data_IF_824777638067
#
_entry.id   IF_824777638067
#
_cell.length_a   1.000
_cell.length_b   1.000
_cell.length_c   1.000
_cell.angle_alpha   90.00
_cell.angle_beta   90.00
_cell.angle_gamma   90.00
#
_symmetry.space_group_name_H-M   'P 1'
#
loop_
_entity.id
_entity.type
_entity.pdbx_description
1 polymer ?
#
# COMPACT_ATOMS: atom_id res chain seq x y z
N UNK A 1 -2.83 7.46 -1.00
CA UNK A 1 -2.97 6.51 -0.06
C UNK A 1 -3.71 5.49 0.37
N UNK A 2 -5.33 6.29 0.85
CA UNK A 2 -6.68 5.74 1.05
C UNK A 2 -7.11 5.01 0.11
N UNK A 3 -6.23 5.23 -1.21
CA UNK A 3 -6.52 3.70 -1.99
C UNK A 3 -5.56 2.67 -1.87
N UNK A 4 -4.29 2.56 -1.30
CA UNK A 4 -3.63 1.49 -0.89
C UNK A 4 -4.06 1.08 0.29
N UNK A 5 -4.60 1.87 1.42
CA UNK A 5 -4.91 1.47 2.83
C UNK A 5 -6.04 0.56 2.28
N UNK A 6 -7.36 0.78 1.15
CA UNK A 6 -8.13 -0.10 0.45
C UNK A 6 -7.86 -1.23 0.50
N UNK A 7 -6.68 -1.40 -0.70
CA UNK A 7 -6.56 -2.72 -1.00
C UNK A 7 -5.67 -3.55 0.64
N UNK A 8 -5.11 -3.19 1.27
CA UNK A 8 -4.57 -4.10 2.12
C UNK A 8 -4.92 -4.06 2.97
N UNK A 9 -6.29 -3.48 3.65
CA UNK A 9 -6.83 -4.11 4.60
C UNK A 9 -8.08 -5.30 4.81
N UNK A 10 -8.31 -6.19 5.10
CA UNK A 10 -9.63 -6.82 4.91
C UNK A 10 -10.04 -6.61 6.31
N UNK A 11 -9.76 -6.20 7.50
CA UNK A 11 -10.17 -6.43 8.83
C UNK A 11 -10.74 -4.79 9.11
N UNK A 12 -11.88 -4.74 9.66
CA UNK A 12 -11.55 -2.96 9.80
C UNK A 12 -10.84 -2.31 10.72
N UNK A 13 -10.72 -3.41 11.97
CA UNK A 13 -10.04 -2.64 13.33
C UNK A 13 -8.52 -2.46 13.01
N UNK A 14 -8.09 -3.23 11.93
CA UNK A 14 -6.54 -2.97 11.66
C UNK A 14 -6.24 -1.72 10.80
N UNK A 15 -7.30 -1.15 10.09
CA UNK A 15 -6.83 -0.25 9.01
C UNK A 15 -6.35 0.91 9.53
N UNK A 16 -6.63 1.01 10.59
CA UNK A 16 -6.02 2.80 11.83
C UNK A 16 -4.34 2.55 11.83
N UNK A 17 -4.14 1.14 11.95
CA UNK A 17 -2.85 0.52 12.57
C UNK A 17 -2.15 0.59 11.13
N UNK A 18 -2.79 -0.10 10.08
CA UNK A 18 -2.01 -0.20 8.57
C UNK A 18 -1.73 1.28 7.93
N UNK A 19 -3.12 2.15 8.10
CA UNK A 19 -2.57 3.32 7.65
C UNK A 19 -1.57 3.72 8.27
N UNK A 20 -1.23 4.13 9.79
CA UNK A 20 0.06 4.22 10.48
C UNK A 20 1.03 3.71 9.94
N UNK A 21 1.20 3.00 9.29
CA UNK A 21 2.91 1.90 8.96
C UNK A 21 2.76 2.93 7.41
N UNK A 22 1.86 2.69 6.89
CA UNK A 22 2.11 3.37 5.48
C UNK A 22 2.51 4.99 5.48
N UNK A 23 1.91 5.73 6.26
CA UNK A 23 2.50 7.16 6.62
C UNK A 23 3.66 7.31 7.56
N UNK A 24 3.86 6.52 8.29
CA UNK A 24 5.04 6.76 8.70
C UNK A 24 6.34 6.03 7.93
N UNK A 25 6.10 5.21 7.37
CA UNK A 25 7.49 5.29 6.01
C UNK A 25 7.02 5.99 5.10
N UNK A 26 6.35 6.47 4.51
CA UNK A 26 6.42 8.19 3.72
C UNK A 26 7.07 9.08 4.53
N UNK A 27 6.80 9.45 5.61
CA UNK A 27 7.61 10.36 6.41
C UNK A 27 8.25 10.02 6.62
N UNK A 28 9.26 8.53 6.80
CA UNK A 28 10.45 8.60 7.14
C UNK A 28 11.57 7.94 5.71
N UNK A 29 11.06 8.43 4.84
CA UNK A 29 11.50 8.02 2.95
C UNK A 29 11.86 6.41 2.96
N UNK A 30 10.93 6.06 3.92
CA UNK A 30 11.15 4.66 3.74
C UNK A 30 9.55 3.91 2.16
N UNK A 31 10.69 2.88 1.74
CA UNK A 31 9.54 2.43 0.55
C UNK A 31 8.09 1.74 1.04
N UNK A 32 7.31 2.07 0.46
CA UNK A 32 5.70 1.98 0.96
C UNK A 32 5.96 0.11 0.40
N UNK A 33 6.38 -0.45 -0.01
CA UNK A 33 6.39 -2.19 -0.70
C UNK A 33 5.16 -2.05 -0.22
N UNK A 34 4.22 -2.34 -1.15
CA UNK A 34 2.65 -3.05 -1.15
C UNK A 34 2.85 -3.22 -2.52
N UNK A 35 1.83 -5.05 -2.63
CA UNK A 35 1.54 -5.58 -3.53
C UNK A 35 0.69 -5.21 -4.56
N UNK A 36 -0.33 -4.46 -4.24
CA UNK A 36 -1.82 -3.68 -4.80
C UNK A 36 -1.00 -2.80 -6.12
N UNK A 37 -0.06 -1.93 -5.37
CA UNK A 37 0.76 -1.14 -6.03
C UNK A 37 1.65 -1.53 -7.33
N UNK A 38 2.43 -2.69 -7.21
CA UNK A 38 2.64 -3.68 -8.29
C UNK A 38 1.69 -4.13 -9.12
N UNK A 39 0.67 -4.94 -9.00
CA UNK A 39 -0.32 -5.55 -9.86
C UNK A 39 -0.74 -4.21 -10.62
N UNK A 40 -1.54 -3.18 -9.97
CA UNK A 40 -1.67 -2.05 -10.90
C UNK A 40 -0.98 -1.54 -11.45
N UNK A 41 0.23 -1.74 -11.41
CA UNK A 41 1.99 -1.49 -12.43
C UNK A 41 2.07 -2.58 -13.74
N UNK A 42 1.79 -3.62 -13.34
CA UNK A 42 1.25 -4.48 -14.16
C UNK A 42 0.07 -4.17 -15.86
N UNK A 43 -0.79 -3.71 -14.93
CA UNK A 43 -2.19 -3.49 -15.53
C UNK A 43 -2.63 -5.30 -16.04
N UNK A 44 -2.81 -4.92 -17.41
CA UNK A 44 -3.25 -6.07 -18.02
C UNK A 44 -2.13 -7.86 -18.28
N UNK A 45 -1.04 -7.36 -17.76
CA UNK A 45 -0.37 -8.43 -17.68
C UNK A 45 0.46 -9.04 -16.36
N UNK A 46 -0.78 -8.66 -15.56
CA UNK A 46 -1.04 -9.34 -14.18
C UNK A 46 -1.85 -10.53 -14.48
N UNK A 47 -1.49 -12.00 -14.41
CA UNK A 47 -2.10 -13.29 -14.72
C UNK A 47 -2.64 -13.73 -13.36
N UNK A 48 -2.58 -13.31 -12.55
CA UNK A 48 -3.54 -13.66 -11.07
C UNK A 48 -2.33 -13.82 -10.38
N UNK A 49 -1.07 -14.59 -10.93
CA UNK A 49 0.24 -14.44 -9.82
C UNK A 49 1.04 -13.57 -9.79
N UNK A 50 1.80 -13.21 -8.71
CA UNK A 50 2.70 -12.36 -8.37
C UNK A 50 3.72 -12.88 -7.64
N UNK A 51 5.22 -12.37 -8.82
CA UNK A 51 6.06 -13.45 -8.77
C UNK A 51 7.74 -12.73 -8.89
N UNK A 52 8.39 -13.15 -8.02
CA UNK A 52 9.66 -12.29 -7.52
C UNK A 52 9.97 -10.97 -8.56
N UNK A 53 9.94 -11.65 -9.72
CA UNK A 53 10.68 -10.68 -10.61
C UNK A 53 9.72 -9.75 -11.18
N UNK A 54 8.70 -9.93 -10.58
CA UNK A 54 7.47 -8.44 -11.01
C UNK A 54 7.87 -7.57 -9.67
N UNK A 55 8.18 -7.89 -8.78
CA UNK A 55 8.35 -7.24 -7.65
C UNK A 55 9.76 -6.46 -7.90
N UNK A 56 10.51 -6.67 -8.27
CA UNK A 56 12.59 -5.94 -8.97
C UNK A 56 11.90 -4.99 -10.72
N UNK A 57 10.95 -5.72 -11.11
CA UNK A 57 10.54 -5.34 -12.73
C UNK A 57 10.47 -3.45 -11.86
N UNK A 58 10.66 -2.29 -12.55
CA UNK A 58 10.35 -1.21 -12.15
C UNK A 58 9.21 -0.71 -13.08
N UNK A 59 8.04 0.25 -12.74
CA UNK A 59 7.25 0.77 -13.19
C UNK A 59 6.83 1.62 -12.12
N UNK A 60 6.16 2.91 -13.01
CA UNK A 60 5.76 4.13 -11.82
C UNK A 60 4.86 3.50 -11.00
N UNK A 61 4.48 2.42 -10.57
CA UNK A 61 3.73 2.38 -9.66
C UNK A 61 4.18 1.45 -8.46
N UNK A 62 5.32 1.03 -9.12
CA UNK A 62 5.71 -0.23 -8.50
C UNK A 62 6.60 0.49 -6.91
N UNK A 63 6.02 0.61 -5.92
CA UNK A 63 6.16 0.73 -4.83
C UNK A 63 6.94 -0.17 -3.66
N UNK A 64 7.75 -1.32 -4.46
CA UNK A 64 9.19 -1.89 -3.78
C UNK A 64 10.13 -0.87 -4.90
N UNK A 65 10.36 -0.52 -5.57
CA UNK A 65 11.13 0.06 -6.77
C UNK A 65 11.28 1.83 -6.46
N UNK A 66 10.26 2.69 -6.15
CA UNK A 66 10.01 3.95 -6.23
C UNK A 66 9.97 4.16 -4.95
N UNK A 67 10.68 5.73 -4.60
CA UNK A 67 10.62 6.34 -2.83
C UNK A 67 9.19 6.94 -3.17
N UNK A 68 8.28 6.85 -2.06
CA UNK A 68 6.83 8.18 -1.68
C UNK A 68 5.80 6.58 -2.64
N UNK A 69 4.99 7.95 -2.80
CA UNK A 69 4.12 7.48 -3.15
C UNK A 69 4.10 7.28 -4.66
N UNK A 70 2.95 6.52 -5.51
CA UNK A 70 2.68 6.13 -6.31
C UNK A 70 1.99 7.72 -7.11
N UNK A 71 1.56 8.10 -8.73
CA UNK A 71 1.52 8.73 -9.22
C UNK A 71 0.20 9.04 -9.24
N UNK A 72 -0.64 7.61 -8.83
CA UNK A 72 -2.18 7.95 -8.94
C UNK A 72 -2.69 6.78 -7.87
N UNK A 73 -3.76 7.15 -7.58
CA UNK A 73 -4.53 5.94 -6.62
C UNK A 73 -4.74 4.92 -7.23
N UNK A 74 -4.79 3.37 -7.03
CA UNK A 74 -4.61 2.61 -7.40
C UNK A 74 -6.62 1.22 -7.22
N UNK A 75 -7.30 2.36 -6.83
CA UNK A 75 -8.49 1.74 -6.80
C UNK A 75 -9.34 2.73 -6.05
N UNK A 76 -10.90 3.32 -6.04
CA UNK A 76 -11.75 3.65 -5.53
C UNK A 76 -11.96 3.55 -4.12
N UNK A 77 -11.55 4.48 -3.33
CA UNK A 77 -11.33 4.08 -1.60
C UNK A 77 -12.84 4.51 -1.23
N UNK A 78 -13.37 3.05 0.11
CA UNK A 78 -14.35 3.71 1.02
C UNK A 78 -14.22 4.65 1.51
N UNK A 79 -15.00 5.06 2.40
CA UNK A 79 -14.91 6.76 3.50
C UNK A 79 -14.25 6.08 4.65
N UNK A 80 -14.29 4.90 4.96
CA UNK A 80 -13.17 4.04 5.92
C UNK A 80 -12.12 4.06 5.63
N UNK A 81 -11.78 4.08 4.55
CA UNK A 81 -10.16 4.20 4.07
C UNK A 81 -9.89 5.50 4.01
N UNK A 82 -10.64 7.01 3.40
CA UNK A 82 -10.36 8.08 3.42
C UNK A 82 -10.19 8.33 4.81
N UNK A 83 -10.93 8.13 5.67
CA UNK A 83 -11.07 8.60 7.69
C UNK A 83 -9.75 7.92 7.57
N UNK A 84 -9.20 6.49 7.94
CA UNK A 84 -7.70 6.16 7.84
C UNK A 84 -6.63 6.65 7.22
N UNK A 85 -6.96 7.23 6.64
CA UNK A 85 -5.61 8.21 5.41
C UNK A 85 -5.93 9.16 6.27
N UNK A 86 -6.95 10.22 6.76
CA UNK A 86 -6.70 11.71 7.51
C UNK A 86 -6.13 11.37 8.70
N UNK A 87 -6.69 10.54 9.63
CA UNK A 87 -6.77 10.32 10.87
C UNK A 87 -6.57 8.97 11.06
N UNK A 88 -4.99 8.84 10.48
CA UNK A 88 -4.30 7.39 11.38
C UNK A 88 -3.89 6.93 12.83
N UNK A 89 -4.21 5.75 13.04
CA UNK A 89 -3.48 5.73 14.55
C UNK A 89 -2.03 6.14 14.98
N UNK A 90 -1.71 6.93 15.66
CA UNK A 90 -0.65 7.49 16.02
C UNK A 90 -0.20 6.15 17.12
N UNK A 91 0.90 5.39 15.91
CA UNK A 91 1.68 4.34 16.59
C UNK A 91 3.20 4.45 15.97
N UNK A 92 4.36 4.16 16.31
CA UNK A 92 5.38 4.07 16.28
C UNK A 92 5.53 2.62 15.06
N UNK A 93 4.99 2.05 14.41
CA UNK A 93 4.66 0.85 13.90
C UNK A 93 5.20 1.47 12.23
N UNK A 94 6.22 0.54 11.40
CA UNK A 94 6.56 0.48 10.48
C UNK A 94 6.57 -0.61 9.71
N UNK A 95 6.23 -2.02 10.14
CA UNK A 95 5.82 -2.81 9.50
C UNK A 95 4.25 -3.68 10.09
N UNK A 96 3.55 -4.39 9.18
CA UNK A 96 2.84 -5.34 9.43
C UNK A 96 2.51 -6.81 8.88
N UNK A 97 2.07 -8.10 9.05
CA UNK A 97 2.62 -9.21 8.32
C UNK A 97 1.11 -9.55 8.98
N UNK A 98 0.54 -10.53 8.03
CA UNK A 98 -0.91 -11.28 7.73
C UNK A 98 -0.04 -12.84 8.70
N UNK A 99 -0.97 -13.15 9.68
CA UNK A 99 -0.96 -14.18 9.68
C UNK A 99 -1.77 -15.01 9.05
N UNK A 100 -1.67 -16.21 8.51
CA UNK A 100 -1.69 -17.27 7.91
C UNK A 100 -2.23 -18.67 8.68
#
# INVERSE_FOLDING_TARGET
>A
MASIIEKETAVAEERDRVASVFINRLRTGMRLQTDPTVIYGMGESYTGKLTRKDLETPTAYNTYVIGGMPPGPIAVPGEASLNAAAHPAKTPYLYFVCRW
#
